data_IF_260928080291
#
_entry.id   IF_260928080291
#
_cell.length_a   1.000
_cell.length_b   1.000
_cell.length_c   1.000
_cell.angle_alpha   90.00
_cell.angle_beta   90.00
_cell.angle_gamma   90.00
#
_symmetry.space_group_name_H-M   'P 1'
#
loop_
_entity.id
_entity.type
_entity.pdbx_description
1 polymer ?
#
# COMPACT_ATOMS: atom_id res chain seq x y z
N UNK A 1 -19.98 -6.27 -11.58
CA UNK A 1 -18.75 -6.06 -12.23
C UNK A 1 -17.96 -7.16 -11.51
N UNK A 2 -17.09 -7.70 -12.15
CA UNK A 2 -16.37 -8.72 -11.33
C UNK A 2 -15.50 -8.01 -9.89
N UNK A 3 -15.45 -9.17 -9.08
CA UNK A 3 -14.29 -8.95 -7.69
C UNK A 3 -13.14 -9.34 -8.40
N UNK A 4 -12.06 -8.28 -7.88
CA UNK A 4 -10.74 -8.90 -8.08
C UNK A 4 -10.41 -9.09 -6.49
N UNK A 5 -9.64 -9.91 -5.90
CA UNK A 5 -8.74 -10.29 -4.74
C UNK A 5 -7.22 -10.38 -5.25
N UNK A 6 -6.23 -9.21 -4.98
CA UNK A 6 -5.28 -9.52 -5.15
C UNK A 6 -4.13 -8.98 -4.36
N UNK A 7 -3.02 -10.00 -4.29
CA UNK A 7 -2.03 -10.12 -2.99
C UNK A 7 -0.78 -10.36 -3.26
N UNK A 8 -0.09 -8.98 -2.43
CA UNK A 8 1.27 -8.34 -3.04
C UNK A 8 2.59 -8.96 -1.95
N UNK A 9 3.13 -9.06 -2.64
CA UNK A 9 4.18 -9.46 -1.45
C UNK A 9 5.66 -8.97 -1.50
N UNK A 10 6.88 -8.61 -0.70
CA UNK A 10 7.96 -7.76 -0.68
C UNK A 10 8.41 -8.14 0.14
N UNK A 11 9.89 -8.10 -0.28
CA UNK A 11 10.92 -8.22 1.06
C UNK A 11 11.62 -6.94 1.05
N UNK A 12 11.77 -5.82 1.95
CA UNK A 12 12.47 -4.73 2.09
C UNK A 12 13.48 -5.14 2.84
N UNK A 13 14.82 -4.21 2.80
CA UNK A 13 15.91 -4.20 3.88
C UNK A 13 15.12 -4.18 5.48
N UNK A 14 14.24 -3.36 5.19
CA UNK A 14 13.30 -3.06 6.11
C UNK A 14 12.17 -3.47 7.22
N UNK A 15 11.70 -4.67 6.47
CA UNK A 15 10.60 -5.47 6.54
C UNK A 15 10.13 -6.71 5.62
N UNK A 16 9.29 -7.12 6.11
CA UNK A 16 8.31 -7.49 4.66
C UNK A 16 7.08 -6.81 4.31
N UNK A 17 6.47 -6.54 3.80
CA UNK A 17 5.45 -6.29 3.72
C UNK A 17 4.46 -6.75 2.55
N UNK A 18 2.96 -7.24 3.47
CA UNK A 18 2.03 -8.25 2.23
C UNK A 18 0.73 -7.25 2.22
N UNK A 19 0.25 -6.94 1.37
CA UNK A 19 -0.65 -6.31 0.85
C UNK A 19 -2.23 -7.08 0.39
N UNK A 20 -3.42 -7.42 1.06
CA UNK A 20 -4.29 -8.18 0.12
C UNK A 20 -4.92 -6.94 0.31
N UNK A 21 -5.48 -6.82 -1.32
CA UNK A 21 -6.72 -5.98 -1.81
C UNK A 21 -7.75 -6.45 -1.89
N UNK A 22 -8.94 -6.21 -2.02
CA UNK A 22 -10.37 -6.65 -2.03
C UNK A 22 -10.49 -5.68 -3.46
N UNK A 23 -11.12 -6.01 -4.58
CA UNK A 23 -11.25 -4.76 -5.39
C UNK A 23 -12.62 -4.76 -6.36
N UNK A 24 -13.57 -3.87 -5.89
CA UNK A 24 -15.07 -3.87 -6.44
C UNK A 24 -15.06 -2.96 -7.42
N UNK A 25 -15.61 -2.69 -8.88
CA UNK A 25 -15.62 -1.87 -9.84
C UNK A 25 -14.51 -1.14 -9.99
N UNK A 26 -13.20 -1.43 -9.81
CA UNK A 26 -11.94 -0.83 -10.16
C UNK A 26 -11.84 0.08 -8.65
N UNK A 27 -12.61 0.23 -7.38
CA UNK A 27 -12.00 0.63 -5.95
C UNK A 27 -11.90 -0.29 -5.18
N UNK A 28 -11.04 -0.09 -4.40
CA UNK A 28 -10.15 -0.99 -3.29
C UNK A 28 -11.22 -0.83 -2.54
N UNK A 29 -12.30 -2.21 -2.06
CA UNK A 29 -13.50 -2.42 -1.17
C UNK A 29 -12.75 -2.61 0.45
N UNK A 30 -11.56 -3.26 0.09
CA UNK A 30 -11.12 -3.40 1.88
C UNK A 30 -9.28 -3.95 1.34
N UNK A 31 -8.37 -3.40 2.30
CA UNK A 31 -7.17 -3.57 2.58
C UNK A 31 -6.71 -4.19 4.04
N UNK A 32 -5.68 -4.97 3.77
CA UNK A 32 -4.93 -5.41 4.86
C UNK A 32 -3.51 -5.58 4.54
N UNK A 33 -2.43 -5.18 5.45
CA UNK A 33 -1.26 -5.27 6.02
C UNK A 33 -1.09 -6.21 6.49
N UNK A 34 0.00 -6.91 6.15
CA UNK A 34 0.79 -7.90 7.24
C UNK A 34 2.56 -7.62 7.23
N UNK A 35 3.58 -7.33 7.71
CA UNK A 35 4.73 -6.43 8.29
C UNK A 35 5.34 -7.62 9.50
N UNK A 36 6.39 -7.56 9.30
CA UNK A 36 7.23 -7.58 10.25
C UNK A 36 8.06 -6.52 10.74
N UNK A 37 8.04 -5.37 10.05
CA UNK A 37 8.26 -4.10 9.79
C UNK A 37 8.40 -3.47 11.33
N UNK A 38 10.09 -3.15 11.75
CA UNK A 38 9.66 -2.48 13.36
C UNK A 38 8.56 -1.23 13.48
N UNK A 39 8.43 -0.54 12.12
CA UNK A 39 7.42 0.49 12.35
C UNK A 39 6.36 0.54 11.62
N UNK A 40 5.35 -0.33 11.94
CA UNK A 40 4.24 -0.53 11.40
C UNK A 40 2.72 0.44 10.67
N UNK A 41 2.81 1.46 12.05
CA UNK A 41 1.98 2.51 11.74
C UNK A 41 1.70 2.92 10.88
N UNK A 42 2.97 3.71 9.64
CA UNK A 42 2.66 4.04 8.74
C UNK A 42 2.17 2.98 7.11
N UNK A 43 2.32 1.63 7.73
CA UNK A 43 1.66 0.54 6.94
C UNK A 43 0.57 0.37 6.94
N UNK A 44 -0.19 0.33 8.47
CA UNK A 44 -1.73 0.49 8.70
C UNK A 44 -2.38 1.77 8.51
N UNK A 45 -1.56 2.92 8.49
CA UNK A 45 -2.09 3.98 8.06
C UNK A 45 -2.75 4.06 6.51
N UNK A 46 -1.42 3.82 5.73
CA UNK A 46 -1.72 3.35 4.70
C UNK A 46 -3.15 2.35 3.85
N UNK A 47 -3.32 1.22 4.37
CA UNK A 47 -4.17 0.66 4.36
C UNK A 47 -5.32 1.06 4.92
N UNK A 48 -5.84 1.72 5.23
CA UNK A 48 -6.77 3.04 6.02
C UNK A 48 -6.85 3.62 4.63
N UNK A 49 -6.63 4.41 4.46
CA UNK A 49 -6.15 5.20 3.43
C UNK A 49 -6.49 4.66 2.32
N UNK A 50 -5.79 3.62 1.63
CA UNK A 50 -6.27 2.47 0.54
C UNK A 50 -7.73 2.30 -0.01
N UNK A 51 -8.82 2.39 1.37
CA UNK A 51 -10.30 1.75 1.57
C UNK A 51 -10.26 2.79 0.39
N UNK A 52 -11.47 2.69 -0.59
CA UNK A 52 -12.11 3.40 -1.31
C UNK A 52 -10.86 3.92 -2.73
N UNK A 53 -9.88 4.00 -2.55
CA UNK A 53 -9.22 3.87 -3.74
C UNK A 53 -9.37 3.54 -4.77
N UNK A 54 -8.97 4.46 -6.06
CA UNK A 54 -9.09 3.57 -7.21
C UNK A 54 -7.82 2.30 -7.33
N UNK A 55 -7.81 1.72 -7.83
CA UNK A 55 -6.83 0.10 -8.23
C UNK A 55 -6.33 0.68 -9.40
N UNK A 56 -5.51 1.67 -9.43
CA UNK A 56 -4.32 2.32 -10.20
C UNK A 56 -3.52 2.37 -9.97
N UNK A 57 -1.78 2.55 -10.36
CA UNK A 57 -0.65 2.69 -10.37
C UNK A 57 -0.50 3.99 -9.23
N UNK A 58 -0.93 5.34 -10.58
CA UNK A 58 -0.87 6.70 -9.90
C UNK A 58 -1.42 6.83 -8.59
N UNK A 59 -2.56 6.34 -8.67
CA UNK A 59 -3.54 6.70 -7.27
C UNK A 59 -2.87 5.92 -5.99
N UNK A 60 -2.61 4.66 -5.95
CA UNK A 60 -1.84 4.03 -4.89
C UNK A 60 -0.88 4.87 -4.87
N UNK A 61 0.02 5.32 -5.43
CA UNK A 61 1.54 6.00 -5.21
C UNK A 61 1.14 7.53 -5.02
N UNK A 62 0.50 8.41 -5.17
CA UNK A 62 -0.13 9.54 -4.17
C UNK A 62 -0.49 9.38 -2.75
N UNK A 63 -1.05 8.08 -2.70
CA UNK A 63 -1.53 7.68 -1.29
C UNK A 63 -0.64 7.29 -0.38
N UNK A 64 0.44 6.97 -1.32
CA UNK A 64 2.19 6.81 -0.33
C UNK A 64 2.30 8.05 -0.02
N UNK A 65 3.00 8.15 -0.89
CA UNK A 65 3.20 9.95 -0.85
C UNK A 65 3.12 10.36 -0.09
N UNK A 66 1.71 10.91 0.17
CA UNK A 66 1.09 11.27 0.93
C UNK A 66 1.55 10.83 2.58
N UNK A 67 1.55 9.88 2.98
CA UNK A 67 2.03 9.38 4.24
C UNK A 67 3.02 9.79 5.41
N UNK A 68 4.08 10.47 3.80
CA UNK A 68 5.56 10.80 4.35
C UNK A 68 5.02 12.54 4.80
N UNK A 69 4.35 13.20 4.71
CA UNK A 69 4.02 14.16 5.41
C UNK A 69 3.77 13.31 7.22
N UNK A 70 2.90 12.80 7.21
CA UNK A 70 2.68 12.25 8.97
C UNK A 70 3.81 11.60 9.26
N UNK A 71 4.51 10.50 8.28
CA UNK A 71 5.73 9.74 8.48
C UNK A 71 7.21 10.44 8.54
N UNK A 72 7.24 11.57 8.98
CA UNK A 72 8.50 12.03 8.18
C UNK A 72 10.21 11.11 8.73
N UNK A 73 10.01 10.20 9.41
CA UNK A 73 10.78 9.21 9.90
C UNK A 73 11.17 8.29 9.30
N UNK A 74 10.39 7.91 8.56
CA UNK A 74 9.70 6.84 7.57
C UNK A 74 9.88 6.62 6.25
N UNK A 75 10.22 8.18 5.83
CA UNK A 75 10.82 8.55 4.39
C UNK A 75 10.87 7.88 3.30
N UNK A 76 12.10 7.21 3.81
CA UNK A 76 12.95 6.37 2.65
C UNK A 76 12.03 5.22 2.49
N UNK A 77 11.18 4.08 3.29
CA UNK A 77 10.52 3.25 3.37
C UNK A 77 9.44 3.51 2.80
N UNK A 78 8.91 4.70 2.84
CA UNK A 78 7.58 5.05 2.06
C UNK A 78 7.87 5.15 0.81
N UNK A 79 9.20 5.72 0.66
CA UNK A 79 9.61 6.15 -1.00
C UNK A 79 9.64 4.43 -1.32
N UNK A 80 10.16 3.76 -1.22
CA UNK A 80 10.40 2.45 -1.47
C UNK A 80 9.29 1.68 -1.69
N UNK A 81 8.65 1.92 -0.56
CA UNK A 81 6.88 1.39 -0.69
C UNK A 81 5.98 1.87 -2.32
N UNK A 82 6.27 3.38 -2.41
CA UNK A 82 5.75 3.92 -2.82
C UNK A 82 5.87 3.52 -4.34
N UNK A 83 7.50 3.16 -5.19
CA UNK A 83 7.76 3.04 -6.08
C UNK A 83 7.61 1.40 -5.96
N UNK A 84 7.93 0.71 -5.05
CA UNK A 84 7.20 -0.55 -5.33
C UNK A 84 5.59 -1.28 -5.92
N UNK A 85 4.97 -0.76 -5.29
CA UNK A 85 3.64 -0.45 -5.30
C UNK A 85 3.19 -0.68 -6.96
N UNK A 86 3.45 0.83 -7.33
CA UNK A 86 3.14 1.04 -8.89
C UNK A 86 3.60 0.15 -9.40
N UNK A 87 4.74 -0.33 -9.39
CA UNK A 87 5.26 -1.43 -10.27
C UNK A 87 4.63 -2.92 -9.87
N UNK A 88 3.92 -3.21 -8.99
CA UNK A 88 3.22 -4.38 -8.48
C UNK A 88 1.72 -4.34 -9.00
N UNK A 89 1.18 -3.36 -9.11
CA UNK A 89 -0.61 -3.30 -9.88
C UNK A 89 -0.31 -3.06 -11.64
N UNK A 90 0.98 -3.04 -12.03
CA UNK A 90 0.68 -2.71 -13.43
C UNK A 90 0.41 -3.76 -13.95
#
# INVERSE_FOLDING_TARGET
APELSHLLDERFPWGGVELHFDVEKGHISRTQVFTDSLNPAPLEALAARLQGCLYRADMLQQECDALRVDFPEQEQELRELSAWIAQAVR
#
